data_IF_562810774819
#
_entry.id   IF_562810774819
#
_cell.length_a   1.000
_cell.length_b   1.000
_cell.length_c   1.000
_cell.angle_alpha   90.00
_cell.angle_beta   90.00
_cell.angle_gamma   90.00
#
_symmetry.space_group_name_H-M   'P 1'
#
loop_
_entity.id
_entity.type
_entity.pdbx_description
1 polymer ?
#
# COMPACT_ATOMS: atom_id res chain seq x y z
N UNK A 1 27.43 12.47 17.98
CA UNK A 1 27.17 12.63 16.69
C UNK A 1 26.61 11.01 16.44
N UNK A 2 25.31 10.53 17.50
CA UNK A 2 24.29 9.62 16.91
C UNK A 2 23.24 9.91 16.28
N UNK A 3 23.31 11.16 17.09
CA UNK A 3 21.81 12.18 16.55
C UNK A 3 21.15 12.87 15.15
N UNK A 4 22.21 12.64 14.35
CA UNK A 4 22.43 13.01 13.20
C UNK A 4 21.42 12.12 11.96
N UNK A 5 21.76 10.88 12.15
CA UNK A 5 21.42 9.87 11.67
C UNK A 5 19.85 9.61 11.41
N UNK A 6 18.91 9.63 12.35
CA UNK A 6 17.81 9.07 12.52
C UNK A 6 16.51 10.62 12.02
N UNK A 7 17.60 11.45 11.76
CA UNK A 7 16.58 12.50 10.18
C UNK A 7 16.81 12.32 8.81
N UNK A 8 17.94 11.35 8.28
CA UNK A 8 18.11 11.73 7.30
C UNK A 8 17.28 10.51 6.05
N UNK A 9 16.57 9.72 7.48
CA UNK A 9 15.50 8.79 6.30
C UNK A 9 14.49 9.13 6.35
N UNK A 10 14.11 9.87 5.45
CA UNK A 10 12.78 10.88 4.81
C UNK A 10 13.82 11.32 3.53
N UNK A 11 14.85 10.46 3.12
CA UNK A 11 14.93 10.17 2.15
C UNK A 11 14.27 9.83 0.56
N UNK A 12 13.60 10.31 -0.11
CA UNK A 12 12.30 9.75 -0.52
C UNK A 12 12.20 9.72 -1.73
N UNK A 13 13.34 8.11 -1.97
CA UNK A 13 13.09 7.53 -3.26
C UNK A 13 12.90 6.23 -3.30
N UNK A 14 11.94 5.54 -3.64
CA UNK A 14 11.72 4.37 -3.34
C UNK A 14 11.90 3.33 -2.28
N UNK A 15 11.15 3.82 -1.33
CA UNK A 15 11.42 3.38 0.16
C UNK A 15 10.20 4.58 0.73
N UNK A 16 9.15 4.53 0.04
CA UNK A 16 8.04 5.32 0.66
C UNK A 16 6.76 4.21 1.63
N UNK A 17 6.33 4.48 2.77
CA UNK A 17 6.10 4.04 4.04
C UNK A 17 6.83 4.63 4.96
N UNK A 18 6.02 4.99 6.09
CA UNK A 18 6.18 5.39 7.26
C UNK A 18 6.06 7.25 7.11
N UNK A 19 4.56 7.43 6.43
CA UNK A 19 4.23 8.19 7.26
C UNK A 19 3.57 8.08 7.91
N UNK A 20 3.32 7.91 9.24
CA UNK A 20 2.50 7.46 10.13
C UNK A 20 3.06 8.07 11.51
N UNK A 21 2.82 8.89 11.96
CA UNK A 21 2.11 9.43 13.61
C UNK A 21 1.61 10.63 12.93
N UNK A 22 0.66 10.56 13.32
CA UNK A 22 -0.47 11.80 14.71
C UNK A 22 -1.88 11.15 14.63
N UNK A 23 -1.92 10.03 15.56
CA UNK A 23 -3.39 9.60 16.01
C UNK A 23 -3.88 10.70 17.24
N UNK A 24 -4.20 11.86 17.14
CA UNK A 24 -5.20 12.34 17.70
C UNK A 24 -6.69 11.82 17.76
N UNK A 25 -6.57 10.71 17.89
CA UNK A 25 -8.17 9.60 18.98
C UNK A 25 -8.32 10.93 20.02
N UNK A 26 -9.17 12.20 19.82
CA UNK A 26 -9.62 12.77 21.30
C UNK A 26 -10.98 12.09 20.75
N UNK A 27 -10.96 11.46 22.09
CA UNK A 27 -12.09 10.64 22.63
C UNK A 27 -12.84 11.56 22.90
N UNK A 28 -14.14 11.91 22.49
CA UNK A 28 -15.12 12.83 23.07
C UNK A 28 -15.63 11.94 24.14
N UNK A 29 -15.81 12.53 25.23
CA UNK A 29 -16.59 11.96 26.48
C UNK A 29 -17.57 11.96 26.30
N UNK A 30 -18.62 11.18 25.96
CA UNK A 30 -20.25 11.39 26.23
C UNK A 30 -20.58 11.72 27.32
N UNK A 31 -21.83 12.57 27.75
CA UNK A 31 -22.31 13.38 28.79
C UNK A 31 -23.18 12.21 29.84
N UNK A 32 -23.30 11.99 31.10
CA UNK A 32 -24.00 11.03 32.00
C UNK A 32 -25.69 11.29 31.41
N UNK A 33 -25.68 9.84 31.25
CA UNK A 33 -27.25 9.42 31.23
C UNK A 33 -28.25 9.79 32.88
N UNK A 34 -29.60 10.64 32.53
CA UNK A 34 -30.38 11.05 33.46
C UNK A 34 -31.03 8.79 34.00
N UNK A 35 -31.89 9.70 35.06
CA UNK A 35 -32.35 8.08 35.61
C UNK A 35 -33.46 7.61 35.05
N UNK A 36 -33.57 6.29 35.49
CA UNK A 36 -34.56 5.75 35.33
C UNK A 36 -35.87 6.06 36.14
N UNK A 37 -37.16 6.05 35.42
CA UNK A 37 -38.45 6.11 36.25
C UNK A 37 -39.69 4.61 35.57
N UNK A 38 -39.77 3.95 36.56
CA UNK A 38 -40.99 3.09 35.97
C UNK A 38 -42.42 2.84 35.69
N UNK A 39 -42.57 2.20 34.68
CA UNK A 39 -44.24 1.81 34.58
C UNK A 39 -44.38 2.30 33.13
N UNK A 40 -44.74 1.88 32.00
CA UNK A 40 -46.45 1.31 31.56
C UNK A 40 -45.71 0.49 30.11
N UNK A 41 -46.33 -0.49 30.36
CA UNK A 41 -46.84 -1.22 29.00
C UNK A 41 -47.36 -1.10 27.68
N UNK A 42 -46.41 -1.15 26.62
CA UNK A 42 -47.10 -0.79 24.92
C UNK A 42 -48.13 -1.39 24.92
N UNK A 43 -49.16 -1.20 24.05
CA UNK A 43 -50.07 -2.04 23.13
C UNK A 43 -49.31 -3.32 22.35
N UNK A 44 -49.69 -4.34 22.47
CA UNK A 44 -49.12 -5.36 21.10
C UNK A 44 -48.96 -4.33 19.52
N UNK A 45 -47.68 -4.78 18.96
CA UNK A 45 -47.67 -4.06 17.84
C UNK A 45 -48.15 -4.51 16.43
N UNK A 46 -48.31 -4.31 15.29
CA UNK A 46 -48.87 -5.07 14.28
C UNK A 46 -47.55 -6.27 13.78
N UNK A 47 -48.60 -7.52 13.01
CA UNK A 47 -47.81 -8.62 13.17
C UNK A 47 -46.96 -8.05 11.48
N UNK A 48 -45.45 -8.26 11.77
CA UNK A 48 -44.32 -7.83 11.45
C UNK A 48 -45.11 -8.58 9.56
N UNK A 49 -44.48 -7.51 8.43
CA UNK A 49 -44.40 -8.22 6.97
C UNK A 49 -43.47 -8.80 6.88
N UNK A 50 -43.43 -10.36 6.15
CA UNK A 50 -42.90 -11.05 5.74
C UNK A 50 -41.89 -10.72 5.47
N UNK A 51 -40.62 -11.45 6.19
CA UNK A 51 -38.99 -11.43 6.13
C UNK A 51 -38.37 -10.83 4.61
N UNK A 52 -38.60 -10.01 4.17
CA UNK A 52 -37.71 -9.93 2.83
C UNK A 52 -36.29 -11.14 3.15
N UNK A 53 -36.44 -12.00 2.07
CA UNK A 53 -35.42 -13.08 2.36
C UNK A 53 -34.27 -12.52 2.09
N UNK A 54 -33.46 -12.53 3.59
CA UNK A 54 -31.96 -11.83 3.72
C UNK A 54 -31.17 -12.75 2.87
N UNK A 55 -30.05 -12.40 1.85
CA UNK A 55 -29.59 -12.69 0.69
C UNK A 55 -28.82 -13.89 2.15
N UNK A 56 -28.61 -15.11 1.88
CA UNK A 56 -27.36 -15.50 2.92
C UNK A 56 -26.89 -16.26 2.32
N UNK A 57 -25.57 -15.29 2.37
CA UNK A 57 -24.56 -16.16 1.19
C UNK A 57 -23.18 -16.48 1.83
N UNK A 58 -22.48 -17.69 1.91
CA UNK A 58 -21.43 -18.26 2.39
C UNK A 58 -20.16 -18.13 1.75
N UNK A 59 -18.93 -17.99 1.98
CA UNK A 59 -17.45 -17.88 0.80
C UNK A 59 -16.55 -18.63 1.67
N UNK A 60 -15.60 -19.25 0.41
CA UNK A 60 -14.78 -19.58 1.16
C UNK A 60 -13.31 -18.92 0.81
N UNK A 61 -12.51 -18.97 1.96
CA UNK A 61 -11.46 -18.40 1.32
C UNK A 61 -9.94 -19.61 2.31
N UNK A 62 -8.96 -20.05 1.37
CA UNK A 62 -8.17 -20.61 1.97
C UNK A 62 -8.54 -21.98 2.29
N UNK A 63 -9.97 -22.61 1.86
CA UNK A 63 -10.49 -24.10 1.98
C UNK A 63 -11.10 -23.56 3.45
N UNK A 64 -11.43 -22.56 4.18
CA UNK A 64 -11.78 -22.19 5.77
C UNK A 64 -13.31 -21.60 4.90
N UNK A 65 -14.88 -21.60 5.73
CA UNK A 65 -15.97 -21.26 5.17
C UNK A 65 -16.48 -20.27 6.53
N UNK A 66 -16.75 -19.33 5.57
CA UNK A 66 -16.93 -18.00 6.34
C UNK A 66 -18.74 -17.70 6.08
N UNK A 67 -19.79 -17.12 6.95
CA UNK A 67 -20.89 -17.35 6.81
C UNK A 67 -22.15 -17.44 7.57
N UNK A 68 -23.43 -17.63 7.36
CA UNK A 68 -23.55 -16.70 5.94
C UNK A 68 -23.67 -15.42 6.78
N UNK A 69 -23.64 -14.39 5.35
CA UNK A 69 -23.07 -12.89 5.16
C UNK A 69 -24.83 -12.19 3.96
N UNK A 70 -25.13 -11.28 4.82
CA UNK A 70 -26.31 -10.40 4.17
C UNK A 70 -25.48 -9.80 2.62
N UNK A 71 -26.00 -9.33 1.49
CA UNK A 71 -25.70 -8.40 0.69
C UNK A 71 -24.57 -7.28 1.18
N UNK A 72 -25.04 -6.69 2.15
CA UNK A 72 -24.63 -5.45 2.58
C UNK A 72 -22.75 -5.61 3.17
N UNK A 73 -22.82 -7.19 4.05
CA UNK A 73 -21.76 -7.50 4.53
C UNK A 73 -21.01 -8.01 3.82
N UNK A 74 -21.69 -8.60 2.64
CA UNK A 74 -20.82 -9.37 1.41
C UNK A 74 -20.31 -8.12 0.68
N UNK A 75 -21.06 -6.75 0.69
CA UNK A 75 -20.10 -5.70 -0.15
C UNK A 75 -19.19 -4.98 0.66
N UNK A 76 -19.09 -5.47 1.86
CA UNK A 76 -18.15 -4.91 2.14
C UNK A 76 -16.89 -5.27 2.48
N UNK A 77 -17.18 -7.10 2.49
CA UNK A 77 -15.99 -7.67 2.42
C UNK A 77 -15.03 -7.72 1.03
N UNK A 78 -16.32 -7.61 0.00
CA UNK A 78 -15.76 -7.55 -1.29
C UNK A 78 -14.62 -6.12 -1.31
N UNK A 79 -15.21 -5.09 -0.66
CA UNK A 79 -14.91 -3.66 -0.75
C UNK A 79 -13.23 -4.01 0.13
N UNK A 80 -13.36 -4.79 0.78
CA UNK A 80 -11.85 -4.87 1.61
C UNK A 80 -10.96 -5.86 1.31
N UNK A 81 -11.34 -6.44 -0.17
CA UNK A 81 -10.40 -7.57 -0.78
C UNK A 81 -10.58 -8.90 -0.68
N UNK A 82 -11.69 -9.22 0.79
CA UNK A 82 -11.35 -10.16 0.81
C UNK A 82 -12.54 -11.39 -0.11
N UNK A 83 -13.21 -10.95 -0.67
CA UNK A 83 -14.31 -11.73 -1.40
C UNK A 83 -13.93 -10.98 -2.84
N UNK A 84 -13.56 -11.76 -4.32
CA UNK A 84 -13.61 -11.80 -5.17
C UNK A 84 -14.22 -12.17 -6.10
N UNK A 85 -13.92 -11.72 -7.69
CA UNK A 85 -14.94 -12.43 -8.28
C UNK A 85 -14.53 -14.03 -8.70
N UNK A 86 -13.20 -15.00 -8.60
CA UNK A 86 -12.98 -16.15 -8.02
C UNK A 86 -12.97 -16.61 -6.74
N UNK A 87 -13.49 -16.40 -5.87
CA UNK A 87 -13.82 -16.57 -4.66
C UNK A 87 -14.92 -17.71 -4.34
N UNK A 88 -15.02 -18.44 -4.42
CA UNK A 88 -16.21 -19.74 -4.27
C UNK A 88 -16.84 -19.14 -3.03
N UNK A 89 -18.06 -18.93 -3.77
CA UNK A 89 -19.43 -18.92 -2.57
C UNK A 89 -20.05 -19.78 -2.95
N UNK A 90 -21.34 -19.89 -2.07
CA UNK A 90 -22.50 -21.25 -1.55
C UNK A 90 -23.40 -20.29 -1.39
N UNK A 91 -24.85 -20.53 -1.72
CA UNK A 91 -26.35 -19.84 -1.24
C UNK A 91 -27.22 -21.16 -1.11
N UNK A 92 -28.04 -20.94 0.27
CA UNK A 92 -28.82 -22.19 0.07
C UNK A 92 -29.87 -22.29 -1.16
N UNK A 93 -29.92 -23.57 -1.54
CA UNK A 93 -30.66 -24.07 -3.09
C UNK A 93 -29.68 -24.09 -4.32
N UNK A 94 -27.97 -23.72 -3.79
CA UNK A 94 -27.22 -24.39 -4.68
C UNK A 94 -27.15 -25.57 -4.78
N UNK A 95 -26.35 -26.14 -6.16
CA UNK A 95 -26.17 -27.79 -6.07
C UNK A 95 -24.57 -27.90 -5.25
N UNK A 96 -23.79 -26.53 -6.06
CA UNK A 96 -21.66 -26.72 -5.79
C UNK A 96 -21.54 -25.25 -5.29
N UNK A 97 -20.58 -25.16 -4.79
CA UNK A 97 -19.83 -24.11 -4.54
C UNK A 97 -19.36 -23.36 -6.11
N UNK A 98 -19.50 -22.04 -6.12
CA UNK A 98 -19.06 -21.83 -7.42
C UNK A 98 -18.55 -20.42 -7.49
N UNK A 99 -17.94 -20.17 -8.44
CA UNK A 99 -17.09 -18.57 -8.28
C UNK A 99 -18.29 -17.10 -8.08
N UNK A 100 -17.92 -16.69 -7.43
CA UNK A 100 -18.39 -15.19 -6.74
C UNK A 100 -19.15 -14.91 -8.44
N UNK A 101 -18.34 -14.74 -9.57
CA UNK A 101 -18.44 -13.73 -10.61
C UNK A 101 -19.84 -14.96 -11.61
N UNK A 102 -19.96 -15.87 -11.17
CA UNK A 102 -21.02 -16.96 -12.17
C UNK A 102 -22.44 -17.08 -11.19
N UNK A 103 -22.60 -16.58 -10.02
CA UNK A 103 -23.51 -16.37 -9.44
C UNK A 103 -24.48 -15.17 -9.20
N UNK A 104 -25.76 -15.58 -10.04
CA UNK A 104 -26.01 -14.07 -10.60
C UNK A 104 -26.28 -13.07 -9.34
N UNK A 105 -26.77 -13.55 -8.18
CA UNK A 105 -27.05 -12.73 -7.12
C UNK A 105 -25.92 -11.86 -6.41
N UNK A 106 -24.51 -12.71 -7.11
CA UNK A 106 -23.28 -12.20 -6.11
C UNK A 106 -22.63 -11.08 -7.40
N UNK A 107 -23.02 -11.53 -8.73
CA UNK A 107 -22.19 -11.34 -9.74
C UNK A 107 -22.79 -9.02 -9.72
N UNK A 108 -23.84 -8.85 -9.35
CA UNK A 108 -24.28 -7.27 -9.00
C UNK A 108 -23.38 -6.62 -8.06
N UNK A 109 -23.21 -7.84 -7.04
CA UNK A 109 -22.12 -6.98 -5.83
C UNK A 109 -20.78 -6.64 -6.36
N UNK A 110 -20.61 -7.55 -7.31
CA UNK A 110 -19.05 -7.41 -7.90
C UNK A 110 -18.77 -6.58 -8.63
N UNK A 111 -19.88 -5.68 -8.98
CA UNK A 111 -19.78 -4.24 -10.41
C UNK A 111 -19.11 -3.30 -8.85
N UNK A 112 -19.21 -3.50 -7.96
CA UNK A 112 -17.74 -2.40 -7.52
C UNK A 112 -16.96 -3.00 -6.98
N UNK A 113 -16.37 -4.17 -7.58
CA UNK A 113 -15.09 -5.26 -7.27
C UNK A 113 -14.46 -4.34 -7.96
N UNK A 114 -13.56 -3.67 -8.06
CA UNK A 114 -12.61 -2.56 -9.55
C UNK A 114 -12.11 -3.82 -10.42
N UNK A 115 -12.28 -3.79 -11.26
CA UNK A 115 -11.85 -5.07 -12.21
C UNK A 115 -10.39 -5.00 -12.14
N UNK A 116 -9.57 -6.33 -11.71
CA UNK A 116 -8.68 -6.41 -11.31
C UNK A 116 -7.63 -5.95 -12.08
N UNK A 117 -6.91 -4.77 -11.67
CA UNK A 117 -5.80 -3.85 -13.10
C UNK A 117 -5.18 -4.70 -13.32
N UNK A 118 -5.62 -4.51 -14.88
CA UNK A 118 -5.05 -4.85 -15.93
C UNK A 118 -3.57 -4.39 -16.32
N UNK A 119 -2.90 -3.95 -15.28
CA UNK A 119 -1.94 -3.21 -15.07
C UNK A 119 -0.59 -4.19 -14.36
N UNK A 120 -0.04 -4.05 -14.97
CA UNK A 120 1.45 -5.62 -14.76
C UNK A 120 2.47 -4.56 -13.77
N UNK A 121 2.69 -4.32 -12.45
CA UNK A 121 2.82 -3.47 -11.82
C UNK A 121 4.70 -3.71 -11.89
N UNK A 122 4.42 -4.95 -11.93
CA UNK A 122 5.65 -5.65 -11.24
C UNK A 122 6.32 -5.60 -13.04
N UNK A 123 5.86 -6.24 -14.15
CA UNK A 123 5.94 -6.30 -15.65
C UNK A 123 6.57 -4.59 -15.89
N UNK A 124 5.79 -3.62 -15.25
CA UNK A 124 6.25 -2.11 -15.40
C UNK A 124 7.24 -1.92 -14.56
N UNK A 125 7.92 -2.26 -13.85
CA UNK A 125 8.67 -1.56 -12.80
C UNK A 125 10.11 -2.41 -13.29
N UNK A 126 10.32 -3.65 -13.95
CA UNK A 126 11.34 -3.99 -14.58
C UNK A 126 12.14 -3.31 -15.41
N UNK A 127 13.44 -2.86 -15.24
CA UNK A 127 14.34 -1.84 -15.80
C UNK A 127 15.08 -0.88 -14.95
N UNK A 128 15.85 -0.49 -16.17
CA UNK A 128 16.33 0.81 -14.48
C UNK A 128 15.74 2.02 -14.89
N UNK A 129 16.23 2.97 -13.46
CA UNK A 129 15.15 3.87 -13.48
C UNK A 129 16.58 5.02 -12.69
N UNK A 130 15.94 6.28 -12.86
CA UNK A 130 16.86 7.65 -12.21
C UNK A 130 16.31 8.56 -11.66
N UNK A 131 16.87 8.57 -10.22
CA UNK A 131 16.34 9.74 -10.02
C UNK A 131 17.07 10.81 -9.68
N UNK A 132 17.04 12.08 -9.65
CA UNK A 132 18.04 12.94 -8.85
C UNK A 132 17.16 13.80 -7.94
N UNK A 133 17.16 14.00 -6.91
CA UNK A 133 16.80 14.91 -6.36
C UNK A 133 18.14 15.68 -5.39
N UNK A 134 17.52 16.97 -4.88
CA UNK A 134 18.35 17.72 -3.61
C UNK A 134 17.51 18.12 -2.90
N UNK A 135 17.82 17.14 -1.77
CA UNK A 135 18.09 16.92 -0.16
C UNK A 135 18.62 17.99 0.92
N UNK A 136 17.85 18.57 1.28
CA UNK A 136 18.25 20.01 2.47
C UNK A 136 18.90 18.82 3.89
N UNK A 137 20.21 18.83 3.68
CA UNK A 137 20.96 18.22 5.10
C UNK A 137 21.06 19.21 6.28
N UNK A 138 21.17 18.94 7.06
CA UNK A 138 21.33 19.52 8.69
C UNK A 138 22.76 20.11 8.21
N UNK A 139 23.15 21.07 8.82
CA UNK A 139 24.57 21.51 9.07
C UNK A 139 25.82 21.33 7.23
N UNK A 140 25.02 20.88 6.48
CA UNK A 140 25.47 20.95 5.35
C UNK A 140 24.77 21.68 4.02
N UNK A 141 23.92 21.93 4.15
CA UNK A 141 23.00 22.77 3.00
C UNK A 141 22.27 21.65 1.92
N UNK A 142 22.04 22.29 0.97
CA UNK A 142 21.20 21.67 0.23
C UNK A 142 22.24 20.41 -0.64
N UNK A 143 21.91 19.22 -0.70
CA UNK A 143 23.04 17.91 -0.92
C UNK A 143 22.18 17.54 -2.58
N UNK A 144 22.88 17.46 -3.18
CA UNK A 144 22.50 16.28 -4.41
C UNK A 144 22.76 14.89 -4.50
N UNK A 145 21.03 14.19 -4.47
CA UNK A 145 21.17 13.02 -4.79
C UNK A 145 21.21 12.12 -5.94
N UNK A 146 21.53 11.53 -6.56
CA UNK A 146 21.37 11.22 -7.65
C UNK A 146 21.76 9.14 -7.46
N UNK A 147 20.64 8.63 -8.42
CA UNK A 147 20.30 7.11 -7.90
C UNK A 147 19.68 6.64 -9.63
N UNK A 148 20.60 5.84 -9.42
CA UNK A 148 20.43 4.82 -10.57
C UNK A 148 20.00 3.73 -10.21
N UNK A 149 18.60 2.68 -10.11
CA UNK A 149 17.92 1.82 -9.73
C UNK A 149 17.51 0.80 -10.93
N UNK A 150 17.97 -0.79 -11.03
CA UNK A 150 17.37 -1.73 -11.96
C UNK A 150 16.65 -2.81 -11.13
N UNK A 151 15.71 -2.69 -11.14
CA UNK A 151 14.94 -4.11 -11.06
C UNK A 151 14.42 -4.92 -12.06
N UNK A 152 14.80 -6.06 -11.55
CA UNK A 152 14.85 -7.34 -12.42
C UNK A 152 13.47 -7.86 -12.74
N UNK A 153 12.88 -8.63 -13.15
CA UNK A 153 12.01 -9.50 -13.45
C UNK A 153 11.76 -10.95 -12.91
N UNK A 154 12.74 -10.98 -11.94
CA UNK A 154 13.28 -11.92 -10.91
C UNK A 154 12.81 -12.19 -9.56
N UNK A 155 12.40 -10.12 -9.43
CA UNK A 155 11.94 -9.86 -8.05
C UNK A 155 13.54 -9.56 -7.57
N UNK A 156 14.65 -9.34 -7.96
CA UNK A 156 15.60 -8.91 -7.54
C UNK A 156 16.28 -7.03 -7.90
N UNK A 157 16.71 -6.41 -7.49
CA UNK A 157 16.69 -5.21 -7.60
C UNK A 157 18.24 -4.77 -7.54
N UNK A 158 19.21 -3.83 -8.16
CA UNK A 158 20.73 -3.96 -7.68
C UNK A 158 20.70 -2.10 -7.91
N UNK A 159 21.10 -1.04 -7.28
CA UNK A 159 21.11 0.08 -7.81
C UNK A 159 22.48 0.68 -7.03
N UNK A 160 22.96 1.74 -7.84
CA UNK A 160 24.41 2.28 -7.69
C UNK A 160 23.85 4.25 -7.52
N UNK A 161 24.29 4.78 -6.32
CA UNK A 161 24.20 6.19 -6.32
C UNK A 161 25.39 7.36 -6.15
N UNK A 162 25.24 8.53 -5.94
CA UNK A 162 25.96 9.17 -5.87
C UNK A 162 25.50 10.42 -4.53
N UNK A 163 25.68 11.23 -3.64
CA UNK A 163 25.52 12.19 -2.70
C UNK A 163 26.73 13.26 -2.93
N UNK A 164 26.20 14.54 -3.33
CA UNK A 164 26.94 15.56 -3.11
C UNK A 164 26.91 16.38 -2.27
N UNK A 165 27.56 16.30 -0.92
CA UNK A 165 27.41 17.39 0.18
C UNK A 165 28.22 18.24 -0.23
N UNK A 166 27.82 19.55 0.28
CA UNK A 166 28.79 20.33 0.25
C UNK A 166 28.87 20.88 2.25
N UNK A 167 30.29 20.64 1.86
CA UNK A 167 31.00 21.36 3.39
C UNK A 167 31.11 21.93 3.55
N UNK A 168 32.32 23.01 4.45
CA UNK A 168 32.84 24.06 5.05
C UNK A 168 34.01 23.58 4.40
N UNK A 169 35.04 22.27 4.42
CA UNK A 169 36.18 22.00 3.23
C UNK A 169 36.10 21.69 1.96
N UNK A 170 34.70 21.68 0.96
CA UNK A 170 34.78 22.10 -0.58
C UNK A 170 33.66 21.02 -0.09
N UNK A 171 32.72 20.24 -1.87
CA UNK A 171 32.05 19.42 -2.13
C UNK A 171 32.83 18.09 -1.74
N UNK A 172 32.29 17.53 -0.89
CA UNK A 172 32.33 15.67 -0.66
C UNK A 172 31.66 14.69 -1.67
N UNK A 173 31.64 13.65 -2.00
CA UNK A 173 31.04 12.54 -2.65
C UNK A 173 31.04 11.48 -1.71
N UNK A 174 29.38 10.68 -1.51
CA UNK A 174 29.50 10.15 -1.08
C UNK A 174 28.91 8.67 -2.09
N UNK A 175 28.90 7.58 -1.90
CA UNK A 175 28.76 6.61 -3.10
C UNK A 175 27.37 5.94 -2.36
N UNK A 176 26.63 5.26 -3.41
CA UNK A 176 25.48 4.44 -2.62
C UNK A 176 25.41 3.40 -3.20
N UNK A 177 25.45 2.44 -2.50
CA UNK A 177 25.50 0.91 -3.85
C UNK A 177 24.24 0.46 -2.67
N UNK A 178 23.07 -0.24 -3.61
CA UNK A 178 22.21 -0.30 -3.04
C UNK A 178 21.72 -2.12 -3.84
N UNK A 179 21.29 -3.03 -2.92
CA UNK A 179 20.81 -4.68 -3.18
C UNK A 179 19.82 -5.04 -2.64
N UNK A 180 18.80 -5.76 -3.34
CA UNK A 180 17.85 -6.85 -2.30
C UNK A 180 16.67 -7.09 -3.57
N UNK A 181 15.79 -7.42 -2.79
CA UNK A 181 14.27 -7.90 -3.45
C UNK A 181 13.52 -7.24 -3.66
N UNK A 182 12.16 -6.95 -4.73
CA UNK A 182 11.21 -6.14 -4.10
C UNK A 182 10.09 -7.24 -4.97
N UNK A 183 8.98 -6.00 -4.53
CA UNK A 183 7.66 -6.52 -5.09
C UNK A 183 6.71 -5.54 -5.29
N UNK A 184 6.32 -5.74 -6.63
CA UNK A 184 4.83 -4.50 -6.79
C UNK A 184 3.88 -4.96 -7.13
N UNK A 185 2.64 -4.58 -6.73
CA UNK A 185 0.86 -4.58 -6.63
C UNK A 185 0.28 -3.69 -7.32
N UNK A 186 -0.35 -3.33 -8.43
CA UNK A 186 -1.35 -2.65 -8.78
C UNK A 186 -2.53 -2.46 -7.65
N UNK A 187 -2.43 -1.39 -7.29
CA UNK A 187 -3.57 -0.73 -6.84
C UNK A 187 -4.71 0.38 -7.35
N UNK A 188 -4.21 0.66 -8.54
CA UNK A 188 -4.88 1.04 -9.66
C UNK A 188 -4.78 0.89 -11.38
N UNK A 189 -5.62 1.73 -12.18
CA UNK A 189 -4.99 1.08 -13.66
C UNK A 189 -3.58 2.56 -13.69
N UNK A 190 -3.15 3.17 -12.74
CA UNK A 190 -2.70 4.22 -12.93
C UNK A 190 -1.58 4.42 -11.42
N UNK A 191 -1.72 3.28 -10.69
CA UNK A 191 -0.80 3.22 -9.30
C UNK A 191 -0.59 1.95 -8.88
N UNK A 192 0.58 1.81 -8.23
CA UNK A 192 1.10 0.36 -7.53
C UNK A 192 1.39 0.53 -6.12
N UNK A 193 1.98 -0.18 -5.31
CA UNK A 193 2.46 -0.28 -3.76
C UNK A 193 3.58 -1.03 -4.78
N UNK A 194 4.92 -0.67 -4.44
CA UNK A 194 6.23 -1.49 -4.19
C UNK A 194 6.43 -1.61 -3.12
N UNK A 195 6.84 -2.93 -2.89
CA UNK A 195 7.47 -3.50 -1.53
C UNK A 195 8.64 -3.82 -1.93
N UNK A 196 9.72 -3.38 -1.00
CA UNK A 196 11.54 -2.93 -2.03
C UNK A 196 11.34 -3.97 0.08
N UNK A 197 12.71 -4.76 -0.41
CA UNK A 197 13.60 -5.37 0.86
C UNK A 197 15.13 -5.09 0.40
N UNK A 198 15.85 -4.11 0.40
CA UNK A 198 16.87 -3.43 0.06
C UNK A 198 17.83 -3.24 1.16
N UNK A 199 18.73 -3.53 1.03
CA UNK A 199 19.88 -2.95 2.05
C UNK A 199 20.42 -2.07 1.02
N UNK A 200 21.16 -0.81 1.42
CA UNK A 200 21.43 0.45 1.46
C UNK A 200 22.61 0.51 2.05
N UNK A 201 24.29 0.68 0.89
CA UNK A 201 25.31 0.64 1.59
C UNK A 201 25.94 2.00 1.04
N UNK A 202 26.05 3.29 2.07
CA UNK A 202 26.77 4.55 1.76
C UNK A 202 28.02 4.28 1.90
N UNK A 203 28.97 5.14 1.47
CA UNK A 203 30.61 5.22 1.71
C UNK A 203 30.99 6.30 1.33
N UNK A 204 31.61 6.60 2.21
CA UNK A 204 32.97 7.79 2.34
C UNK A 204 34.05 7.60 1.36
N UNK A 205 35.10 9.05 0.79
CA UNK A 205 36.35 8.13 0.41
C UNK A 205 37.03 7.30 1.27
N UNK A 206 36.81 7.93 3.02
CA UNK A 206 38.01 7.94 4.13
C UNK A 206 37.00 7.14 5.12
N UNK A 207 36.01 6.86 5.13
CA UNK A 207 35.06 6.42 6.18
C UNK A 207 34.73 4.78 5.94
N UNK A 208 34.55 4.38 6.90
CA UNK A 208 33.72 2.66 7.56
C UNK A 208 32.08 2.83 6.65
N UNK A 209 31.77 1.88 5.69
CA UNK A 209 31.07 2.03 5.00
C UNK A 209 29.80 1.84 5.90
N UNK A 210 28.68 2.50 5.97
CA UNK A 210 27.58 2.51 6.90
C UNK A 210 26.25 1.50 5.69
N UNK A 211 25.83 0.83 6.49
CA UNK A 211 24.61 -0.28 5.89
C UNK A 211 23.33 -0.27 6.48
N UNK A 212 21.97 -0.20 5.80
CA UNK A 212 20.63 0.16 6.57
C UNK A 212 19.97 -0.81 5.75
N UNK A 213 18.91 -1.31 6.17
CA UNK A 213 17.80 -1.85 5.33
C UNK A 213 16.99 -1.28 5.21
N UNK A 214 15.66 -1.40 4.10
CA UNK A 214 14.51 -0.55 3.98
C UNK A 214 13.58 -1.44 3.40
N UNK A 215 12.92 -1.60 4.01
CA UNK A 215 11.70 -2.39 3.61
C UNK A 215 9.87 -2.28 3.63
N UNK A 216 10.49 -1.09 3.39
CA UNK A 216 8.74 0.46 3.29
C UNK A 216 8.15 0.14 2.06
N UNK A 217 6.69 -0.24 2.18
CA UNK A 217 5.82 0.07 1.11
C UNK A 217 5.48 1.08 0.88
N UNK A 218 6.08 1.34 -0.82
CA UNK A 218 5.57 3.01 -1.24
C UNK A 218 4.65 2.94 -2.34
N UNK A 219 3.55 3.45 -2.56
CA UNK A 219 2.52 3.90 -3.31
C UNK A 219 3.52 5.12 -4.21
N UNK A 220 3.14 4.22 -5.90
CA UNK A 220 3.78 4.88 -6.61
C UNK A 220 1.95 5.25 -7.53
N UNK A 221 2.02 7.10 -7.87
CA UNK A 221 1.80 6.98 -9.68
C UNK A 221 2.17 6.70 -10.18
N UNK A 222 1.99 5.83 -11.49
CA UNK A 222 2.70 5.91 -13.17
C UNK A 222 1.62 7.02 -13.46
N UNK A 223 2.79 7.87 -14.40
CA UNK A 223 2.63 9.27 -14.98
C UNK A 223 2.74 8.99 -16.55
N UNK A 224 3.36 8.05 -16.74
CA UNK A 224 3.81 7.95 -18.32
C UNK A 224 4.43 6.54 -18.19
N UNK A 225 4.54 5.97 -19.18
CA UNK A 225 5.50 4.37 -19.74
C UNK A 225 6.87 4.45 -18.82
N UNK A 226 6.83 5.52 -18.83
CA UNK A 226 9.01 5.90 -18.70
C UNK A 226 8.78 6.76 -17.35
N UNK A 227 8.00 7.08 -16.70
CA UNK A 227 7.86 8.18 -15.24
C UNK A 227 6.43 7.49 -14.30
N UNK A 228 7.32 7.53 -13.34
CA UNK A 228 6.79 7.29 -11.75
C UNK A 228 6.48 8.66 -11.19
N UNK A 229 5.42 8.72 -10.19
CA UNK A 229 5.82 9.59 -9.33
C UNK A 229 5.48 9.26 -7.20
N UNK A 230 6.13 9.99 -6.68
CA UNK A 230 5.62 9.61 -5.23
C UNK A 230 4.50 10.37 -5.01
N UNK A 231 3.82 10.11 -3.65
CA UNK A 231 2.65 10.96 -3.22
C UNK A 231 3.64 12.57 -2.74
N UNK A 232 4.88 12.30 -2.61
CA UNK A 232 5.49 13.38 -2.46
C UNK A 232 5.95 14.29 -3.56
N UNK A 233 5.66 13.80 -4.77
CA UNK A 233 6.02 14.84 -5.73
C UNK A 233 7.21 14.37 -6.94
N UNK A 234 8.14 13.63 -5.87
CA UNK A 234 9.25 12.73 -5.93
C UNK A 234 9.22 12.06 -7.46
N UNK A 235 9.72 12.43 -8.70
CA UNK A 235 9.84 11.59 -9.60
C UNK A 235 11.34 10.80 -9.95
N UNK A 236 10.92 9.37 -10.18
CA UNK A 236 12.04 8.27 -11.30
C UNK A 236 11.35 8.68 -12.66
N UNK A 237 12.69 8.41 -13.41
CA UNK A 237 12.33 8.56 -14.88
C UNK A 237 13.25 6.72 -15.46
N UNK A 238 12.43 6.38 -15.98
CA UNK A 238 13.40 4.90 -16.98
C UNK A 238 14.15 5.27 -17.83
N UNK A 239 15.38 4.77 -18.00
CA UNK A 239 16.65 5.13 -18.76
C UNK A 239 16.95 3.45 -19.06
N UNK A 240 16.84 3.91 -20.63
CA UNK A 240 17.73 2.23 -21.89
C UNK A 240 15.98 1.97 -21.54
N UNK A 241 16.21 1.20 -23.08
CA UNK A 241 15.29 0.23 -23.14
C UNK A 241 15.90 -0.83 -24.77
#
# INVERSE_FOLDING_TARGET
MKQVWVWFFSLTFLLAGLADHSMTAQAQALPPAPPAMPGATPPPPPPPPPPAQELKVYYSVNGQTFGPFNGEQLKAKIAAGEVGRQTLVWMEGMTDWQAAATVAAVAPLLTTVPPEAKFDAAGYLVGTWESSETVPMQGVGQSQVTISMTYRADGTATGWGTMVAQTQYGPMTLTISIQGTWKAEAKTDNSLILTPNMQVTMSSPSGVPSTSTNNTPVLLTVVDRNTVATTTGARSYRVGN
#
